data_IF_717865963277
#
_entry.id   IF_717865963277
#
_cell.length_a   1.000
_cell.length_b   1.000
_cell.length_c   1.000
_cell.angle_alpha   90.00
_cell.angle_beta   90.00
_cell.angle_gamma   90.00
#
_symmetry.space_group_name_H-M   'P 1'
#
loop_
_entity.id
_entity.type
_entity.pdbx_description
1 polymer ?
#
# COMPACT_ATOMS: atom_id res chain seq x y z
N UNK A 1 -8.83 -14.57 12.84
CA UNK A 1 -7.80 -15.56 13.37
C UNK A 1 -7.89 -16.65 13.37
N UNK A 2 -6.61 -17.26 13.68
CA UNK A 2 -7.12 -19.05 14.35
C UNK A 2 -6.75 -19.38 15.57
N UNK A 3 -6.30 -18.06 16.58
CA UNK A 3 -6.57 -18.24 17.82
C UNK A 3 -8.22 -17.79 18.62
N UNK A 4 -8.17 -17.70 19.95
CA UNK A 4 -9.29 -17.50 20.51
C UNK A 4 -10.07 -16.22 20.29
N UNK A 5 -9.53 -15.20 20.07
CA UNK A 5 -9.28 -14.01 20.03
C UNK A 5 -11.20 -13.60 19.51
N UNK A 6 -11.91 -14.36 18.30
CA UNK A 6 -12.72 -14.08 17.54
C UNK A 6 -13.94 -14.56 18.93
N UNK A 7 -13.99 -15.32 19.60
CA UNK A 7 -14.71 -16.37 20.75
C UNK A 7 -14.39 -15.07 21.87
N UNK A 8 -13.59 -14.48 22.26
CA UNK A 8 -13.65 -13.56 23.41
C UNK A 8 -14.29 -12.18 22.97
N UNK A 9 -14.41 -11.91 22.05
CA UNK A 9 -15.00 -11.06 21.69
C UNK A 9 -16.25 -11.26 21.57
N UNK A 10 -16.73 -12.11 20.97
CA UNK A 10 -18.14 -12.91 20.91
C UNK A 10 -18.85 -12.29 22.29
N UNK A 11 -18.01 -12.93 23.54
CA UNK A 11 -18.23 -13.41 24.92
C UNK A 11 -18.68 -11.35 25.56
N UNK A 12 -17.94 -10.81 25.28
CA UNK A 12 -17.41 -9.26 25.31
C UNK A 12 -18.69 -8.59 24.65
N UNK A 13 -18.84 -9.04 23.38
CA UNK A 13 -20.72 -9.02 23.00
C UNK A 13 -21.99 -8.70 23.44
N UNK A 14 -22.11 -10.27 23.75
CA UNK A 14 -23.26 -10.32 25.02
C UNK A 14 -22.99 -9.69 25.93
N UNK A 15 -22.67 -9.14 26.85
CA UNK A 15 -22.49 -8.35 28.19
C UNK A 15 -22.48 -6.95 27.82
N UNK A 16 -22.21 -6.58 26.78
CA UNK A 16 -21.80 -4.93 26.28
C UNK A 16 -22.37 -4.47 25.05
N UNK A 17 -23.71 -4.29 24.61
CA UNK A 17 -24.42 -4.10 23.54
C UNK A 17 -23.28 -2.95 22.48
N UNK A 18 -22.16 -2.17 22.96
CA UNK A 18 -21.42 -1.08 22.40
C UNK A 18 -20.29 -1.82 21.90
N UNK A 19 -20.11 -2.88 22.31
CA UNK A 19 -19.27 -4.00 21.12
C UNK A 19 -19.23 -4.56 20.05
N UNK A 20 -18.96 -3.88 19.12
CA UNK A 20 -19.48 -4.76 17.88
C UNK A 20 -18.34 -5.59 17.55
N UNK A 21 -18.96 -6.78 16.67
CA UNK A 21 -17.82 -7.78 16.19
C UNK A 21 -17.73 -7.80 14.39
N UNK A 22 -17.24 -7.55 13.56
CA UNK A 22 -17.12 -7.84 12.02
C UNK A 22 -15.98 -9.01 12.13
N UNK A 23 -16.07 -10.35 12.18
CA UNK A 23 -15.63 -11.84 11.72
C UNK A 23 -15.26 -11.89 10.05
N UNK A 24 -14.20 -11.80 9.47
CA UNK A 24 -13.88 -11.96 8.28
C UNK A 24 -13.82 -13.53 8.39
N UNK A 25 -14.07 -14.58 6.94
CA UNK A 25 -13.98 -15.65 6.47
C UNK A 25 -12.46 -15.97 6.52
N UNK A 26 -11.97 -15.12 5.59
CA UNK A 26 -10.05 -15.18 5.51
C UNK A 26 -9.65 -14.51 6.06
N UNK A 27 -8.25 -14.58 6.37
CA UNK A 27 -7.47 -13.43 6.50
C UNK A 27 -6.97 -12.48 5.01
N UNK A 28 -7.95 -11.37 5.06
CA UNK A 28 -7.48 -10.91 3.78
C UNK A 28 -6.15 -9.42 4.15
N UNK A 29 -6.11 -9.41 5.48
CA UNK A 29 -5.03 -8.50 5.74
C UNK A 29 -5.52 -7.33 6.29
N UNK A 30 -4.80 -6.38 6.99
CA UNK A 30 -4.89 -5.23 7.64
C UNK A 30 -5.87 -3.72 7.33
N UNK A 31 -5.25 -3.75 5.84
CA UNK A 31 -6.25 -2.56 5.35
C UNK A 31 -7.51 -3.14 4.55
N UNK A 32 -7.96 -4.51 4.30
CA UNK A 32 -9.32 -4.84 3.85
C UNK A 32 -9.97 -5.48 5.23
N UNK A 33 -9.55 -5.42 6.14
CA UNK A 33 -10.20 -5.71 7.79
C UNK A 33 -10.71 -4.08 8.53
N UNK A 34 -9.61 -3.21 8.20
CA UNK A 34 -10.07 -2.07 8.47
C UNK A 34 -11.23 -1.11 7.55
N UNK A 35 -11.50 -1.63 6.16
CA UNK A 35 -12.51 -1.57 5.23
C UNK A 35 -14.08 -1.51 5.70
N UNK A 36 -13.80 -3.33 6.04
CA UNK A 36 -14.61 -3.65 6.31
C UNK A 36 -15.55 -3.42 7.58
N UNK A 37 -14.26 -2.91 8.68
CA UNK A 37 -15.15 -2.04 9.69
C UNK A 37 -15.79 -0.53 9.53
N UNK A 38 -15.05 0.45 8.60
CA UNK A 38 -15.50 1.09 8.43
C UNK A 38 -16.97 1.13 7.73
N UNK A 39 -17.21 -0.22 6.67
CA UNK A 39 -18.00 -0.17 5.86
C UNK A 39 -19.27 -0.29 6.82
N UNK A 40 -19.11 -1.13 7.90
CA UNK A 40 -20.22 -1.32 9.46
C UNK A 40 -20.49 -0.09 10.15
N UNK A 41 -19.36 1.08 10.47
CA UNK A 41 -19.37 1.84 11.25
C UNK A 41 -20.40 3.14 11.39
N UNK A 42 -21.27 3.14 12.26
CA UNK A 42 -22.40 3.95 11.99
C UNK A 42 -21.94 5.20 12.87
N UNK A 43 -20.83 5.44 13.60
CA UNK A 43 -20.29 6.96 14.19
C UNK A 43 -19.76 8.09 13.61
N UNK A 44 -20.36 9.17 13.57
CA UNK A 44 -20.23 10.33 12.89
C UNK A 44 -18.34 10.37 12.25
N UNK A 45 -17.73 10.02 13.52
CA UNK A 45 -16.32 9.50 13.14
C UNK A 45 -15.54 8.24 13.38
N UNK A 46 -14.64 7.86 12.64
CA UNK A 46 -13.93 6.35 13.01
C UNK A 46 -13.12 6.11 13.27
N UNK A 47 -12.41 5.88 15.11
CA UNK A 47 -10.28 6.22 15.08
C UNK A 47 -10.16 4.72 15.13
N UNK A 48 -9.04 4.85 14.93
CA UNK A 48 -7.97 3.64 14.31
C UNK A 48 -7.43 3.38 15.63
N UNK A 49 -7.02 2.30 16.11
CA UNK A 49 -6.40 1.80 17.42
C UNK A 49 -5.83 0.65 17.32
N UNK A 50 -4.64 0.54 17.77
CA UNK A 50 -3.36 -1.27 17.23
C UNK A 50 -3.86 -2.08 18.38
N UNK A 51 -4.50 -2.98 18.74
CA UNK A 51 -4.63 -4.45 19.74
C UNK A 51 -3.85 -4.18 20.56
N UNK A 52 -2.51 -3.78 20.40
CA UNK A 52 -1.22 -4.38 20.79
C UNK A 52 -1.00 -2.99 21.89
N UNK A 53 -1.50 -1.87 22.00
CA UNK A 53 -1.82 -0.48 23.36
C UNK A 53 -0.62 0.21 23.17
N UNK A 54 -0.27 0.42 22.08
CA UNK A 54 1.60 0.80 21.86
C UNK A 54 1.09 2.67 21.76
N UNK A 55 -0.63 2.74 21.38
CA UNK A 55 -1.13 3.83 21.41
C UNK A 55 -1.67 4.24 22.68
N UNK A 56 -1.40 4.72 23.25
CA UNK A 56 -2.02 5.47 25.04
C UNK A 56 -3.71 5.76 24.50
N UNK A 57 -4.67 5.54 25.24
CA UNK A 57 -6.07 6.11 25.18
C UNK A 57 -6.26 7.14 25.12
N UNK A 58 -5.21 8.29 25.85
CA UNK A 58 -5.45 9.93 25.75
C UNK A 58 -5.10 10.43 24.24
N UNK A 59 -5.02 9.81 23.09
CA UNK A 59 -5.14 9.89 21.93
C UNK A 59 -6.13 10.29 21.53
N UNK A 60 -7.25 9.75 21.69
CA UNK A 60 -8.29 9.78 21.64
C UNK A 60 -9.26 10.52 21.70
N UNK A 61 -8.87 11.73 22.75
CA UNK A 61 -9.71 12.87 22.89
C UNK A 61 -8.57 14.03 22.06
N UNK A 62 -7.38 13.62 21.76
CA UNK A 62 -6.27 14.82 21.08
C UNK A 62 -7.00 14.81 19.65
N UNK A 63 -7.07 13.71 18.95
CA UNK A 63 -7.45 13.19 17.73
C UNK A 63 -9.34 13.66 17.48
N UNK A 64 -10.31 13.90 18.59
CA UNK A 64 -11.56 14.42 18.16
C UNK A 64 -10.86 16.08 18.20
N UNK A 65 -10.58 16.39 19.07
CA UNK A 65 -10.54 18.20 19.22
C UNK A 65 -9.89 18.70 17.79
N UNK A 66 -8.98 18.11 17.59
CA UNK A 66 -8.69 17.82 15.93
C UNK A 66 -9.41 18.29 14.84
N UNK A 67 -10.33 17.06 14.79
CA UNK A 67 -11.69 17.28 13.99
C UNK A 67 -12.55 18.04 14.11
N UNK A 68 -13.12 18.27 15.41
CA UNK A 68 -13.94 19.85 16.09
C UNK A 68 -13.17 20.73 15.26
N UNK A 69 -11.56 20.98 15.51
CA UNK A 69 -11.34 22.27 14.56
C UNK A 69 -11.47 22.28 13.27
N UNK A 70 -11.87 21.14 12.44
CA UNK A 70 -12.77 21.21 11.13
C UNK A 70 -11.36 20.11 10.35
N UNK A 71 -10.51 19.30 10.76
CA UNK A 71 -10.09 18.10 10.08
C UNK A 71 -10.73 17.15 10.04
N UNK A 72 -10.33 16.63 8.72
CA UNK A 72 -11.25 15.80 7.93
C UNK A 72 -10.81 14.24 8.17
N UNK A 73 -9.25 13.84 8.25
CA UNK A 73 -8.29 13.38 8.85
C UNK A 73 -7.74 13.97 9.32
N UNK A 74 -7.38 13.01 10.78
CA UNK A 74 -6.45 12.98 11.48
C UNK A 74 -5.32 12.66 11.51
N UNK A 75 -4.29 12.34 11.52
CA UNK A 75 -2.87 11.46 11.68
C UNK A 75 -1.86 11.92 12.75
N UNK A 76 -1.71 10.55 13.40
CA UNK A 76 -0.91 10.48 14.70
C UNK A 76 0.69 10.55 13.94
N UNK A 77 1.51 11.30 14.69
CA UNK A 77 3.15 11.55 14.67
C UNK A 77 4.07 11.01 15.57
N UNK A 78 4.56 9.56 15.15
CA UNK A 78 5.61 9.26 16.49
C UNK A 78 6.70 10.33 16.59
N UNK A 79 6.78 10.47 18.13
CA UNK A 79 7.92 11.17 18.27
C UNK A 79 9.28 10.80 18.45
N UNK A 80 9.16 9.85 18.96
CA UNK A 80 10.63 8.33 18.99
C UNK A 80 10.21 7.55 18.54
N UNK A 81 11.02 7.26 17.16
CA UNK A 81 11.27 5.54 16.63
C UNK A 81 12.37 5.25 16.46
N UNK A 82 13.54 5.92 17.47
CA UNK A 82 14.40 4.95 17.38
C UNK A 82 14.96 3.92 18.17
N UNK A 83 13.89 2.57 18.06
CA UNK A 83 13.71 1.42 18.28
C UNK A 83 14.27 0.28 17.25
N UNK A 84 14.86 0.97 16.55
CA UNK A 84 14.90 0.39 15.40
C UNK A 84 16.16 -0.16 14.76
N UNK A 85 16.51 -1.36 14.07
CA UNK A 85 18.28 -1.34 13.35
C UNK A 85 18.13 0.07 12.30
N UNK A 86 19.81 -0.05 12.32
CA UNK A 86 19.73 1.49 11.07
C UNK A 86 19.68 1.07 9.80
N UNK A 87 19.73 -0.48 9.19
CA UNK A 87 18.73 -0.46 8.20
C UNK A 87 17.39 -0.23 8.51
N UNK A 88 16.72 -1.04 9.27
CA UNK A 88 15.28 -0.11 8.81
C UNK A 88 14.89 0.79 9.63
N UNK A 89 15.92 1.95 9.74
CA UNK A 89 15.02 3.37 10.02
C UNK A 89 15.88 4.01 8.53
N UNK A 90 16.65 3.58 7.60
CA UNK A 90 17.26 4.04 6.57
C UNK A 90 16.18 3.47 5.44
N UNK A 91 15.75 2.24 5.31
CA UNK A 91 14.64 1.52 4.49
C UNK A 91 13.44 2.47 4.57
N UNK A 92 12.61 2.93 6.10
CA UNK A 92 11.71 3.48 6.03
C UNK A 92 11.67 4.94 5.61
N UNK A 93 13.16 5.90 6.29
CA UNK A 93 13.17 7.10 5.31
C UNK A 93 13.36 6.80 3.83
N UNK A 94 13.76 6.02 3.44
CA UNK A 94 13.93 6.35 1.51
C UNK A 94 12.09 5.77 1.47
N UNK A 95 12.03 4.70 1.75
CA UNK A 95 10.35 4.83 1.55
C UNK A 95 9.60 5.95 1.42
N UNK A 96 9.28 6.60 2.70
CA UNK A 96 8.67 8.01 3.19
C UNK A 96 9.66 8.94 2.06
N UNK A 97 10.82 9.20 2.12
CA UNK A 97 11.39 10.53 1.12
C UNK A 97 10.78 10.18 -0.18
N UNK A 98 10.93 9.00 -0.65
CA UNK A 98 10.57 7.96 -2.55
C UNK A 98 9.00 8.77 -2.41
N UNK A 99 7.70 8.41 -1.50
CA UNK A 99 6.84 8.23 -1.80
C UNK A 99 6.27 10.39 -1.30
N UNK A 100 7.39 10.98 -0.13
CA UNK A 100 7.17 12.66 -0.31
C UNK A 100 7.74 13.39 -1.93
N UNK A 101 8.47 12.65 -2.31
CA UNK A 101 8.47 13.54 -4.27
C UNK A 101 7.79 13.22 -4.86
N UNK A 102 6.39 12.59 -4.37
CA UNK A 102 5.36 12.62 -5.19
C UNK A 102 4.53 14.05 -4.85
N UNK A 103 4.28 15.18 -5.67
CA UNK A 103 3.43 16.45 -5.17
C UNK A 103 2.27 16.53 -4.50
N UNK A 104 1.34 14.80 -4.69
CA UNK A 104 0.61 15.05 -3.33
C UNK A 104 0.76 14.59 -2.39
N UNK A 105 1.93 14.47 -1.93
CA UNK A 105 2.25 13.91 -0.66
C UNK A 105 3.31 14.17 -0.16
N UNK A 106 3.92 14.99 -0.45
CA UNK A 106 4.76 16.22 -0.06
C UNK A 106 4.89 16.73 1.60
N UNK A 107 3.63 16.72 2.35
CA UNK A 107 3.56 16.72 3.51
C UNK A 107 3.84 15.44 4.48
N UNK A 108 3.96 14.15 3.86
CA UNK A 108 4.81 13.17 4.10
C UNK A 108 6.54 12.94 4.74
N UNK A 109 7.27 13.43 3.83
CA UNK A 109 8.56 13.42 3.76
C UNK A 109 9.09 13.31 5.33
N UNK A 110 8.48 14.17 6.17
CA UNK A 110 9.03 14.28 7.44
C UNK A 110 8.03 13.34 8.78
N UNK A 111 7.30 13.48 8.65
CA UNK A 111 6.37 13.13 9.63
C UNK A 111 5.60 11.43 9.44
N UNK A 112 5.72 10.22 9.05
CA UNK A 112 5.73 9.28 9.00
C UNK A 112 4.25 8.84 9.28
N UNK A 113 3.31 9.89 9.21
CA UNK A 113 1.82 10.06 9.46
C UNK A 113 1.09 8.89 9.47
N UNK A 114 0.97 8.18 10.36
CA UNK A 114 -0.69 7.30 10.04
C UNK A 114 -1.98 7.85 10.82
N UNK A 115 -2.91 7.89 9.39
CA UNK A 115 -4.71 8.29 9.63
C UNK A 115 -5.13 7.70 11.09
N UNK A 116 -5.66 8.27 12.19
CA UNK A 116 -5.89 7.81 13.42
C UNK A 116 -7.54 8.08 13.24
N UNK A 117 -7.86 8.99 12.83
CA UNK A 117 -9.36 9.00 12.32
C UNK A 117 -9.70 9.83 10.86
N UNK A 118 -10.72 9.29 11.14
CA UNK A 118 -11.67 9.83 9.68
C UNK A 118 -12.99 9.87 9.65
N UNK A 119 -13.81 11.26 9.85
CA UNK A 119 -14.62 11.79 9.71
C UNK A 119 -15.86 10.74 8.40
N UNK A 120 -16.97 11.30 8.84
CA UNK A 120 -18.32 10.46 7.93
C UNK A 120 -17.92 10.82 6.77
N UNK A 121 -17.83 11.92 5.80
CA UNK A 121 -17.44 12.23 4.89
C UNK A 121 -15.77 11.42 4.36
N UNK A 122 -15.05 11.70 4.84
CA UNK A 122 -13.58 10.57 4.88
C UNK A 122 -13.43 9.44 4.79
N UNK A 123 -14.55 8.70 5.97
CA UNK A 123 -15.27 7.37 5.36
C UNK A 123 -16.08 6.87 4.11
N UNK A 124 -16.94 7.59 3.65
CA UNK A 124 -18.28 7.48 2.63
C UNK A 124 -17.17 7.70 1.30
N UNK A 125 -16.10 8.72 1.46
CA UNK A 125 -15.04 8.87 0.27
C UNK A 125 -14.49 7.48 -0.03
N UNK A 126 -14.09 7.20 0.77
CA UNK A 126 -13.11 5.60 1.33
C UNK A 126 -13.50 4.36 0.39
N UNK A 127 -14.62 4.60 1.38
CA UNK A 127 -15.43 3.28 0.71
C UNK A 127 -16.22 2.86 -0.57
N UNK A 128 -16.46 4.00 -0.71
CA UNK A 128 -16.65 3.96 -2.32
C UNK A 128 -15.86 4.15 -3.44
N UNK A 129 -15.05 4.76 -3.35
CA UNK A 129 -13.86 5.14 -4.24
C UNK A 129 -12.48 4.66 -4.05
N UNK A 130 -11.92 4.25 -2.72
CA UNK A 130 -10.68 3.32 -2.98
C UNK A 130 -10.55 2.06 -3.19
N UNK A 131 -9.27 2.12 -4.53
CA UNK A 131 -9.42 0.47 -5.17
C UNK A 131 -9.12 -0.62 -4.04
N UNK A 132 -9.06 -1.98 -4.59
CA UNK A 132 -8.68 -3.29 -4.07
C UNK A 132 -7.01 -3.24 -3.46
N UNK A 133 -6.37 -2.96 -4.04
CA UNK A 133 -5.07 -3.08 -3.96
C UNK A 133 -3.98 -1.85 -2.93
N UNK A 134 -4.98 -0.86 -2.79
CA UNK A 134 -3.99 0.15 -2.05
C UNK A 134 -3.51 0.10 -0.49
N UNK A 135 -2.73 0.84 -0.29
CA UNK A 135 -2.05 1.76 0.70
C UNK A 135 -3.10 2.69 1.04
N UNK A 136 -3.92 2.12 2.26
CA UNK A 136 -5.21 3.05 2.73
C UNK A 136 -4.82 4.75 3.10
N UNK A 137 -3.29 4.44 3.63
CA UNK A 137 -2.60 5.48 4.27
C UNK A 137 -2.34 6.74 3.63
N UNK A 138 -1.27 6.21 2.35
CA UNK A 138 -1.40 6.69 1.49
C UNK A 138 -2.63 7.72 0.22
N UNK A 139 -3.10 5.94 -0.09
CA UNK A 139 -4.41 7.28 -1.22
C UNK A 139 -5.38 8.24 0.14
N UNK A 140 -5.76 8.06 1.51
CA UNK A 140 -6.34 9.06 2.06
C UNK A 140 -5.36 10.37 1.85
N UNK A 141 -4.09 10.25 1.78
CA UNK A 141 -3.08 11.77 2.12
C UNK A 141 -3.34 12.15 0.74
N UNK A 142 -3.62 11.08 -0.31
CA UNK A 142 -3.26 11.90 -1.90
C UNK A 142 -5.12 12.85 -2.02
N UNK A 143 -6.25 12.06 -1.19
CA UNK A 143 -7.57 12.96 -1.67
C UNK A 143 -7.92 14.39 -1.13
N UNK A 144 -6.62 15.27 -0.70
CA UNK A 144 -6.72 16.46 -0.10
C UNK A 144 -8.26 16.93 1.26
N UNK A 145 -8.27 15.98 2.03
CA UNK A 145 -8.84 16.07 2.47
C UNK A 145 -8.10 17.43 4.01
N UNK A 146 -9.00 18.32 4.37
CA UNK A 146 -8.16 18.70 5.82
C UNK A 146 -7.60 18.26 6.51
N UNK A 147 -6.12 18.37 6.70
CA UNK A 147 -5.36 17.24 7.83
C UNK A 147 -4.99 17.55 9.16
N UNK A 148 -5.75 17.02 9.95
CA UNK A 148 -4.97 16.94 11.69
C UNK A 148 -3.75 16.57 12.04
N UNK A 149 -2.73 16.89 12.77
CA UNK A 149 -1.92 15.71 12.93
C UNK A 149 -1.54 16.23 14.75
N UNK A 150 -1.45 15.22 14.83
CA UNK A 150 -1.30 15.15 16.57
C UNK A 150 0.27 14.06 17.24
N UNK A 151 1.61 14.31 17.64
CA UNK A 151 2.58 13.56 18.14
C UNK A 151 2.22 12.99 19.07
N UNK A 152 2.37 11.76 19.17
CA UNK A 152 2.53 11.01 20.15
C UNK A 152 3.65 10.09 20.80
N UNK A 153 4.02 10.04 22.17
CA UNK A 153 5.32 8.97 22.18
C UNK A 153 4.79 7.33 22.51
N UNK A 154 4.89 6.53 21.14
CA UNK A 154 4.69 5.00 21.32
C UNK A 154 5.28 4.41 22.51
N UNK A 155 4.17 3.87 23.57
CA UNK A 155 4.65 2.98 24.41
C UNK A 155 5.37 1.93 24.61
N UNK A 156 5.83 1.22 25.10
CA UNK A 156 6.49 -0.35 24.87
C UNK A 156 5.55 -1.56 25.13
N UNK A 157 5.44 -2.17 23.98
CA UNK A 157 4.72 -3.28 23.77
C UNK A 157 4.63 -4.17 24.59
N UNK A 158 3.47 -4.18 24.82
CA UNK A 158 3.18 -5.04 26.59
C UNK A 158 3.68 -6.66 26.35
N UNK A 159 2.86 -6.64 25.40
CA UNK A 159 2.87 -8.75 25.14
C UNK A 159 2.69 -8.58 23.44
N UNK A 160 3.94 -9.81 23.02
CA UNK A 160 3.30 -10.37 21.41
C UNK A 160 4.82 -9.53 21.15
N UNK A 161 4.77 -10.09 19.99
CA UNK A 161 5.93 -10.53 18.83
C UNK A 161 6.12 -9.77 17.51
N UNK A 162 6.02 -8.35 16.91
CA UNK A 162 6.13 -8.00 15.72
C UNK A 162 4.98 -9.04 14.09
N UNK A 163 3.78 -8.97 13.80
CA UNK A 163 3.66 -9.67 12.84
C UNK A 163 3.88 -9.27 11.12
N UNK A 164 4.73 -8.17 11.31
CA UNK A 164 4.94 -7.18 10.11
C UNK A 164 6.76 -8.15 10.18
N UNK A 165 6.66 -8.71 9.40
CA UNK A 165 8.29 -9.58 8.95
C UNK A 165 8.41 -8.63 7.56
N UNK A 166 9.87 -8.62 7.34
CA UNK A 166 10.16 -8.03 6.46
C UNK A 166 9.96 -8.18 4.92
N UNK A 167 9.47 -9.25 4.41
CA UNK A 167 8.49 -9.31 3.18
C UNK A 167 7.70 -8.34 3.10
N UNK A 168 6.67 -8.60 4.06
CA UNK A 168 5.59 -7.81 4.29
C UNK A 168 5.75 -6.62 4.19
N UNK A 169 7.07 -6.04 4.97
CA UNK A 169 7.04 -5.13 4.08
C UNK A 169 7.65 -4.23 2.92
N UNK A 170 8.32 -5.18 2.36
CA UNK A 170 8.81 -5.05 1.01
C UNK A 170 7.68 -4.87 0.19
N UNK A 171 7.10 -5.58 0.06
CA UNK A 171 5.89 -6.09 -0.79
C UNK A 171 4.39 -4.57 -0.23
N UNK A 172 4.31 -4.36 0.72
CA UNK A 172 3.96 -2.78 0.92
C UNK A 172 4.53 -2.12 0.10
N UNK A 173 5.74 -1.92 0.55
CA UNK A 173 6.91 -0.66 -0.27
C UNK A 173 6.07 -0.68 -1.82
N UNK A 174 6.54 -1.62 -2.35
CA UNK A 174 6.04 -2.15 -4.15
C UNK A 174 4.95 -1.78 -4.38
N UNK A 175 3.81 -2.22 -3.44
CA UNK A 175 2.87 -2.04 -4.00
C UNK A 175 2.04 -0.71 -4.14
N UNK A 176 2.78 0.41 -2.71
CA UNK A 176 2.37 1.51 -2.61
C UNK A 176 3.46 2.38 -3.69
N UNK A 177 4.78 1.71 -4.37
CA UNK A 177 5.24 2.82 -5.18
C UNK A 177 4.08 2.40 -7.09
N UNK A 178 4.26 1.17 -7.18
CA UNK A 178 3.00 0.61 -8.32
C UNK A 178 1.92 1.68 -8.45
N UNK A 179 1.12 1.35 -6.91
CA UNK A 179 0.00 2.18 -7.09
C UNK A 179 0.19 3.97 -7.20
N UNK A 180 1.10 4.89 -6.73
CA UNK A 180 1.07 5.90 -6.95
C UNK A 180 1.58 6.49 -7.98
N UNK A 181 2.55 5.93 -8.79
CA UNK A 181 3.16 5.83 -10.23
C UNK A 181 3.30 5.27 -11.45
N UNK A 182 3.29 6.00 -12.40
CA UNK A 182 3.95 4.80 -13.34
C UNK A 182 5.37 4.60 -13.70
N UNK A 183 5.66 5.81 -13.21
CA UNK A 183 7.20 6.20 -13.14
C UNK A 183 8.33 4.65 -13.17
N UNK A 184 7.92 3.36 -12.54
CA UNK A 184 8.17 1.94 -12.54
C UNK A 184 8.24 1.79 -14.37
N UNK A 185 7.10 2.32 -15.25
CA UNK A 185 7.32 1.89 -16.05
C UNK A 185 7.69 2.47 -17.17
N UNK A 186 7.77 3.72 -16.83
CA UNK A 186 8.51 4.92 -17.57
C UNK A 186 10.06 4.46 -17.43
N UNK A 187 10.54 4.54 -16.33
CA UNK A 187 12.21 4.01 -15.89
C UNK A 187 12.23 3.01 -17.04
N UNK A 188 11.55 1.69 -17.06
CA UNK A 188 11.57 0.39 -18.08
C UNK A 188 10.98 1.23 -19.70
N UNK A 189 10.69 1.97 -20.01
CA UNK A 189 10.57 2.40 -21.25
C UNK A 189 12.21 3.20 -21.73
N UNK A 190 12.60 3.68 -20.85
CA UNK A 190 14.02 5.07 -21.04
C UNK A 190 14.70 3.69 -20.76
N UNK A 191 15.04 2.78 -19.90
CA UNK A 191 16.39 1.52 -19.81
C UNK A 191 16.24 0.37 -21.09
N UNK A 192 14.87 0.31 -21.71
CA UNK A 192 14.72 -0.44 -23.33
C UNK A 192 15.28 0.26 -24.31
N UNK A 193 14.99 2.58 -24.24
CA UNK A 193 15.46 2.88 -25.46
C UNK A 193 17.38 2.99 -25.61
N UNK A 194 17.23 3.03 -24.11
CA UNK A 194 18.93 3.06 -24.03
C UNK A 194 19.71 1.82 -24.61
N UNK A 195 19.18 0.80 -24.04
CA UNK A 195 19.64 -0.81 -24.54
C UNK A 195 19.49 -0.77 -26.16
N UNK A 196 18.47 -0.43 -26.98
CA UNK A 196 18.42 -0.14 -28.48
C UNK A 196 19.45 0.66 -28.66
N UNK A 197 19.47 2.41 -28.22
CA UNK A 197 20.74 2.82 -28.45
C UNK A 197 22.47 2.15 -28.55
N UNK A 198 22.40 1.64 -27.49
CA UNK A 198 23.90 0.91 -27.26
C UNK A 198 23.58 -0.13 -28.26
N UNK A 199 22.91 -1.24 -28.56
CA UNK A 199 22.96 -2.01 -29.58
C UNK A 199 23.43 -1.43 -30.91
N UNK A 200 22.07 -0.33 -31.59
CA UNK A 200 22.79 0.41 -32.62
C UNK A 200 24.12 0.73 -33.05
N UNK A 201 24.99 1.41 -31.48
CA UNK A 201 26.23 1.90 -31.54
C UNK A 201 26.93 0.66 -32.00
N UNK A 202 26.73 -0.49 -30.98
CA UNK A 202 27.71 -1.82 -31.02
C UNK A 202 27.68 -2.40 -32.83
N UNK A 203 26.64 -2.36 -33.44
CA UNK A 203 26.22 -2.40 -34.56
C UNK A 203 27.00 -2.17 -35.91
N UNK A 204 26.85 -0.56 -35.62
CA UNK A 204 27.56 0.22 -36.52
C UNK A 204 29.46 0.36 -35.97
N UNK A 205 29.27 0.04 -34.67
CA UNK A 205 31.32 0.29 -34.44
C UNK A 205 31.67 -1.37 -35.15
N UNK A 206 31.10 -2.16 -34.97
CA UNK A 206 31.43 -3.69 -35.36
C UNK A 206 31.12 -3.38 -36.91
N UNK A 207 30.17 -3.00 -37.42
CA UNK A 207 29.96 -2.66 -39.13
C UNK A 207 31.63 -2.16 -39.33
N UNK A 208 31.87 -1.39 -39.41
CA UNK A 208 33.07 -0.30 -39.43
C UNK A 208 34.35 -0.45 -39.17
N UNK A 209 34.73 -1.80 -38.05
CA UNK A 209 35.77 -2.23 -37.92
C UNK A 209 35.83 -3.85 -38.98
N UNK A 210 34.21 -4.14 -39.02
CA UNK A 210 34.84 -5.39 -40.21
C UNK A 210 35.52 -4.77 -41.01
N UNK A 211 34.92 -3.54 -41.99
CA UNK A 211 35.07 -2.62 -43.40
C UNK A 211 36.55 -2.74 -43.21
N UNK A 212 36.90 -2.18 -41.98
CA UNK A 212 38.54 -1.43 -41.98
C UNK A 212 39.81 -1.88 -41.69
N UNK A 213 39.29 -3.57 -40.76
CA UNK A 213 40.26 -4.58 -40.71
C UNK A 213 40.26 -6.07 -41.65
N UNK A 214 39.30 -6.32 -42.90
CA UNK A 214 39.13 -7.06 -43.58
C UNK A 214 39.33 -8.81 -43.00
N UNK A 215 39.62 -8.71 -41.05
CA UNK A 215 39.47 -10.34 -41.34
C UNK A 215 37.91 -10.32 -40.10
N UNK A 216 36.81 -10.99 -40.27
CA UNK A 216 35.97 -11.49 -40.14
C UNK A 216 36.36 -12.36 -38.43
N UNK A 217 36.85 -11.26 -37.47
CA UNK A 217 36.84 -12.19 -36.40
C UNK A 217 35.05 -12.97 -35.75
N UNK A 218 35.00 -14.39 -36.54
CA UNK A 218 33.95 -14.78 -36.41
C UNK A 218 33.62 -15.18 -35.13
N UNK A 219 34.62 -15.29 -33.49
CA UNK A 219 34.16 -15.67 -32.71
C UNK A 219 34.07 -14.99 -31.49
N UNK A 220 34.72 -13.52 -31.96
CA UNK A 220 34.45 -12.59 -30.83
C UNK A 220 32.87 -11.51 -31.27
N UNK A 221 32.92 -11.64 -32.37
CA UNK A 221 31.67 -11.37 -32.97
C UNK A 221 30.13 -12.04 -32.40
N UNK A 222 30.21 -13.80 -32.13
CA UNK A 222 29.57 -14.68 -32.31
C UNK A 222 28.65 -14.67 -30.50
N UNK A 223 30.27 -14.22 -29.98
CA UNK A 223 30.17 -14.28 -28.51
C UNK A 223 28.93 -13.00 -27.54
N UNK A 224 29.77 -11.89 -28.77
CA UNK A 224 28.98 -10.78 -28.51
C UNK A 224 27.53 -10.09 -28.85
N UNK A 225 27.54 -11.27 -29.92
CA UNK A 225 25.86 -11.02 -30.23
C UNK A 225 24.81 -11.88 -29.73
N UNK A 226 25.64 -13.36 -28.79
CA UNK A 226 24.89 -13.94 -28.40
C UNK A 226 24.58 -13.44 -26.85
N UNK A 227 25.31 -12.46 -26.59
CA UNK A 227 24.95 -11.48 -25.10
C UNK A 227 24.10 -10.72 -24.86
N UNK A 228 24.27 -9.76 -26.75
CA UNK A 228 23.37 -8.87 -27.10
C UNK A 228 21.82 -9.60 -26.83
N UNK A 229 21.91 -10.33 -27.58
CA UNK A 229 20.66 -11.16 -27.64
C UNK A 229 19.67 -11.52 -27.03
N UNK A 230 20.55 -12.19 -25.93
CA UNK A 230 20.42 -12.58 -24.65
C UNK A 230 19.93 -11.57 -23.48
N UNK A 231 20.56 -10.35 -23.29
CA UNK A 231 20.41 -9.54 -22.89
C UNK A 231 18.85 -8.81 -22.90
N UNK A 232 18.81 -8.80 -24.09
CA UNK A 232 17.75 -7.77 -25.16
C UNK A 232 16.07 -9.00 -24.69
N UNK A 233 16.82 -10.27 -25.14
CA UNK A 233 15.45 -11.58 -24.79
C UNK A 233 15.25 -10.90 -22.88
N UNK A 234 16.00 -10.86 -22.21
CA UNK A 234 15.88 -10.70 -20.62
C UNK A 234 15.07 -10.02 -20.63
N UNK A 235 15.61 -8.45 -21.04
CA UNK A 235 15.33 -7.14 -20.62
C UNK A 235 13.37 -6.93 -21.58
N UNK A 236 13.12 -7.77 -22.90
CA UNK A 236 11.88 -7.89 -23.27
C UNK A 236 10.84 -8.79 -22.26
N UNK A 237 11.33 -9.82 -21.47
CA UNK A 237 10.53 -10.60 -20.76
C UNK A 237 10.68 -10.10 -19.28
N UNK A 238 11.54 -9.03 -18.95
CA UNK A 238 10.90 -8.57 -17.78
C UNK A 238 9.79 -7.43 -17.96
N UNK A 239 10.19 -6.84 -18.64
CA UNK A 239 9.44 -5.51 -19.46
C UNK A 239 7.95 -6.07 -19.34
N UNK A 240 7.66 -7.88 -19.91
CA UNK A 240 6.49 -8.34 -20.24
C UNK A 240 5.95 -8.87 -18.87
N UNK A 241 6.90 -9.37 -18.29
CA UNK A 241 6.68 -9.33 -16.47
C UNK A 241 5.93 -8.19 -16.05
N UNK A 242 6.66 -6.95 -15.85
CA UNK A 242 6.18 -6.19 -15.73
C UNK A 242 4.60 -5.44 -16.11
N UNK A 243 4.43 -5.74 -17.64
CA UNK A 243 3.42 -5.21 -18.54
C UNK A 243 2.23 -6.15 -17.72
N UNK A 244 2.11 -7.65 -17.35
CA UNK A 244 1.56 -8.59 -16.71
C UNK A 244 1.39 -7.92 -15.33
N UNK A 245 2.32 -7.75 -14.59
CA UNK A 245 1.75 -7.36 -12.97
C UNK A 245 0.87 -6.16 -12.78
N UNK A 246 1.03 -4.94 -13.88
CA UNK A 246 -0.04 -4.30 -14.46
C UNK A 246 -1.64 -4.60 -14.88
N UNK A 247 -1.77 -5.32 -15.66
CA UNK A 247 -2.70 -6.27 -16.64
C UNK A 247 -3.46 -7.22 -15.46
N UNK A 248 -2.76 -7.40 -14.28
CA UNK A 248 -3.52 -8.26 -13.27
C UNK A 248 -3.63 -7.30 -12.17
N UNK A 249 -3.22 -6.08 -11.84
CA UNK A 249 -3.95 -5.50 -11.29
C UNK A 249 -5.54 -4.96 -12.05
N UNK A 250 -4.92 -4.55 -12.67
CA UNK A 250 -6.55 -3.81 -13.71
C UNK A 250 -7.60 -5.28 -13.70
N UNK A 251 -7.14 -6.15 -14.25
CA UNK A 251 -7.81 -7.25 -14.14
C UNK A 251 -8.64 -7.88 -12.56
N UNK A 252 -7.72 -7.52 -11.79
CA UNK A 252 -8.27 -7.79 -10.24
C UNK A 252 -9.20 -6.83 -9.96
N UNK A 253 -9.01 -5.76 -10.46
CA UNK A 253 -10.09 -4.08 -9.94
C UNK A 253 -11.70 -4.35 -10.86
N UNK A 254 -11.36 -5.30 -12.28
CA UNK A 254 -12.32 -5.32 -12.99
C UNK A 254 -12.93 -6.76 -12.66
N UNK A 255 -12.55 -7.66 -11.78
CA UNK A 255 -13.18 -8.79 -11.63
C UNK A 255 -13.96 -8.28 -10.03
N UNK A 256 -15.22 -8.22 -10.17
CA UNK A 256 -15.75 -7.77 -9.18
C UNK A 256 -16.30 -8.46 -8.11
N UNK A 257 -15.59 -9.54 -7.82
CA UNK A 257 -15.73 -10.56 -6.62
C UNK A 257 -15.54 -9.67 -5.69
N UNK A 258 -16.03 -10.16 -4.77
CA UNK A 258 -16.32 -9.64 -2.77
C UNK A 258 -14.48 -8.94 -2.57
N UNK A 259 -14.12 -7.87 -2.14
CA UNK A 259 -13.07 -8.14 -1.31
C UNK A 259 -12.50 -8.95 -0.15
N UNK A 260 -13.38 -9.17 0.57
CA UNK A 260 -13.75 -9.71 1.92
C UNK A 260 -15.34 -10.69 2.20
N UNK A 261 -15.64 -12.02 2.49
CA UNK A 261 -16.37 -12.35 3.34
C UNK A 261 -16.81 -11.88 4.65
N UNK A 262 -17.96 -11.61 4.74
CA UNK A 262 -18.22 -11.66 6.56
C UNK A 262 -18.39 -12.92 6.68
N UNK A 263 -17.87 -13.70 7.45
CA UNK A 263 -17.89 -14.65 8.46
C UNK A 263 -19.26 -14.66 9.26
N UNK A 264 -19.51 -13.48 10.40
CA UNK A 264 -20.26 -13.41 11.53
C UNK A 264 -20.38 -12.09 11.66
N UNK A 265 -21.46 -11.44 12.27
CA UNK A 265 -21.46 -10.39 13.04
C UNK A 265 -21.80 -10.76 14.36
N UNK A 266 -21.66 -9.70 14.74
CA UNK A 266 -22.56 -9.85 16.41
C UNK A 266 -22.52 -8.19 16.46
N UNK A 267 -23.70 -7.40 17.10
CA UNK A 267 -24.22 -6.63 17.73
C UNK A 267 -24.24 -5.53 16.43
N UNK A 268 -24.25 -5.57 15.30
CA UNK A 268 -24.24 -4.76 14.21
C UNK A 268 -25.63 -5.06 13.56
N UNK A 269 -26.49 -3.89 13.10
CA UNK A 269 -27.55 -4.28 12.34
C UNK A 269 -27.10 -4.53 11.38
N UNK A 270 -27.90 -6.03 11.04
CA UNK A 270 -27.34 -6.78 9.57
C UNK A 270 -27.68 -5.78 7.93
N UNK A 271 -26.81 -5.16 7.57
CA UNK A 271 -27.39 -4.86 6.10
C UNK A 271 -27.02 -5.69 5.35
N UNK A 272 -28.02 -6.56 5.82
CA UNK A 272 -28.15 -7.93 4.30
C UNK A 272 -29.57 -7.73 4.01
N UNK A 273 -29.46 -6.86 3.03
CA UNK A 273 -30.38 -7.25 1.84
C UNK A 273 -29.81 -7.51 0.87
N UNK A 274 -30.24 -8.51 0.66
CA UNK A 274 -29.81 -9.57 -0.69
C UNK A 274 -30.48 -8.50 -2.05
N UNK A 275 -29.15 -8.77 -2.59
CA UNK A 275 -29.84 -7.83 -4.11
C UNK A 275 -29.15 -6.29 -3.97
N UNK A 276 -27.95 -6.25 -3.66
CA UNK A 276 -27.33 -4.67 -5.10
C UNK A 276 -26.37 -4.90 -4.94
N UNK A 277 -25.45 -5.79 -6.19
CA UNK A 277 -24.10 -5.20 -6.20
C UNK A 277 -23.58 -3.59 -6.16
N UNK A 278 -22.77 -3.06 -5.48
CA UNK A 278 -22.11 -1.99 -5.48
C UNK A 278 -22.19 -1.21 -6.87
N UNK A 279 -23.22 -0.57 -7.37
CA UNK A 279 -23.09 0.38 -8.67
C UNK A 279 -22.25 1.37 -8.35
N UNK A 280 -20.87 1.16 -9.23
CA UNK A 280 -19.86 2.10 -8.98
C UNK A 280 -20.40 2.88 -10.48
N UNK A 281 -20.67 3.84 -10.47
CA UNK A 281 -20.89 4.62 -11.93
C UNK A 281 -19.91 4.31 -12.55
N UNK A 282 -20.32 4.53 -13.81
CA UNK A 282 -19.46 3.92 -15.08
C UNK A 282 -18.69 5.61 -15.38
#
# INVERSE_FOLDING_TARGET
STDRTGNIILDHCETNPSIKLVRLGSNCGSHVACRAGLEHCSGDVAIFLTADLQEGPDLVPRVIEKWREGAEVVCSIAQSRDRGSLLSNAAAWLYYYLVGRFDRLKHLEDRRAIPRLLSRKAIHHYCQYAPRNHNMTVWLLQQRFPLGYVSYTPLARKHGSSKWTLRKRIQLAVNTFLDITPAFLTGWLFLGMAMVLLGLLAMVGSGLHALLTSRLANAHLAFGISGVVALSTGLILMAMGLLGTYLWRIYDELRNGPEYTVQRLANIASCLTPDQPPVRPG
#
